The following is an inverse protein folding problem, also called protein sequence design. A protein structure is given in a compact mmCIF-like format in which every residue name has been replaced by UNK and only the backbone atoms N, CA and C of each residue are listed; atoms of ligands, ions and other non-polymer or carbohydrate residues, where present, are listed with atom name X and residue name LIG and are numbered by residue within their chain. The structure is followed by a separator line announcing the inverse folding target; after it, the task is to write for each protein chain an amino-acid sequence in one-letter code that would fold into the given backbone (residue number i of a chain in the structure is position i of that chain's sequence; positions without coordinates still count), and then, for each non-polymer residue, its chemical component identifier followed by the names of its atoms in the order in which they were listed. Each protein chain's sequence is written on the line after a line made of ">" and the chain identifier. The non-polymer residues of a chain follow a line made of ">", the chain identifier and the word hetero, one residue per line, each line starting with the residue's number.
data_IF_766301728561
#
_entry.id   IF_766301728561
#
_cell.length_a   1.000
_cell.length_b   1.000
_cell.length_c   1.000
_cell.angle_alpha   90.00
_cell.angle_beta   90.00
_cell.angle_gamma   90.00
#
_symmetry.space_group_name_H-M   'P 1'
#
loop_
_entity.id
_entity.type
_entity.pdbx_description
1 polymer ?
#
# COMPACT_ATOMS: atom_id res chain seq x y z
N UNK A 1 12.03 29.44 10.92
CA UNK A 1 11.16 28.27 10.47
C UNK A 1 10.57 28.08 9.55
N UNK A 2 11.18 27.45 8.24
CA UNK A 2 10.05 26.92 7.22
C UNK A 2 9.13 25.84 7.37
N UNK A 3 7.75 25.87 7.45
CA UNK A 3 6.94 24.85 7.24
C UNK A 3 7.22 23.96 6.51
N UNK A 4 8.13 22.68 7.26
CA UNK A 4 8.03 21.51 6.05
C UNK A 4 6.61 21.41 5.57
N UNK A 5 6.27 21.69 4.44
CA UNK A 5 5.44 20.41 3.78
C UNK A 5 5.53 19.39 3.83
N UNK A 6 4.83 18.63 4.58
CA UNK A 6 4.64 17.09 4.63
C UNK A 6 4.14 17.25 3.29
N UNK A 7 4.75 16.90 2.45
CA UNK A 7 4.06 16.21 0.95
C UNK A 7 3.34 15.08 1.55
N UNK A 8 2.17 15.01 1.32
CA UNK A 8 1.56 13.84 1.44
C UNK A 8 1.92 12.85 0.55
N UNK A 9 2.69 11.88 1.26
CA UNK A 9 3.51 10.78 -0.13
C UNK A 9 2.75 9.89 0.25
N UNK A 10 1.73 9.57 0.39
CA UNK A 10 0.74 8.45 0.55
C UNK A 10 -0.45 8.80 -1.42
N UNK A 11 0.38 7.60 -2.10
CA UNK A 11 -0.56 7.80 -3.47
C UNK A 11 -1.63 7.30 -3.20
N UNK A 12 -2.44 8.06 -4.21
CA UNK A 12 -3.91 7.54 -3.87
C UNK A 12 -4.02 6.43 -4.50
N UNK A 13 -4.56 5.77 -3.85
CA UNK A 13 -5.05 3.96 -4.06
C UNK A 13 -6.12 3.77 -4.96
N UNK A 14 -5.10 3.53 -6.15
CA UNK A 14 -6.04 2.57 -7.58
C UNK A 14 -6.90 1.59 -6.91
N UNK A 15 -8.05 1.74 -7.14
CA UNK A 15 -8.85 0.13 -7.11
C UNK A 15 -9.23 -0.39 -8.21
N UNK A 16 -8.62 0.22 -9.39
CA UNK A 16 -8.80 -0.32 -10.77
C UNK A 16 -7.44 -0.54 -10.77
N UNK A 17 -6.94 -1.68 -12.10
CA UNK A 17 -5.97 -1.11 -13.15
C UNK A 17 -4.51 -1.08 -12.59
N UNK A 18 -4.24 -1.83 -11.34
CA UNK A 18 -2.88 -1.28 -10.68
C UNK A 18 -2.79 -2.86 -10.33
N UNK A 19 -1.42 -3.29 -10.06
CA UNK A 19 -0.36 -4.31 -9.61
C UNK A 19 -1.10 -4.48 -8.31
N UNK A 20 -1.05 -3.47 -7.02
CA UNK A 20 -1.85 -4.23 -6.40
C UNK A 20 -3.36 -3.11 -5.84
N UNK A 21 -4.53 -3.18 -6.28
CA UNK A 21 -5.85 -2.28 -6.52
C UNK A 21 -6.02 -2.32 -5.06
N UNK A 22 -5.99 -0.76 -4.36
CA UNK A 22 -6.42 -0.64 -2.85
C UNK A 22 -5.41 -0.70 -1.78
N UNK A 23 -4.08 -0.42 -2.34
CA UNK A 23 -2.87 -0.93 -2.21
C UNK A 23 -1.32 0.15 -1.96
N UNK A 24 -0.80 0.57 -1.24
CA UNK A 24 -0.14 1.52 -1.46
C UNK A 24 1.00 0.66 -2.19
N UNK A 25 1.68 -0.45 -1.98
CA UNK A 25 3.09 -0.56 -2.51
C UNK A 25 2.57 -2.28 -2.72
N UNK A 26 3.80 -2.54 -3.77
CA UNK A 26 3.60 -4.29 -4.02
C UNK A 26 5.41 -4.77 -3.41
N UNK A 27 5.66 -5.63 -3.25
CA UNK A 27 6.95 -6.10 -2.83
C UNK A 27 7.09 -7.85 -3.86
N UNK A 28 8.43 -7.63 -4.37
CA UNK A 28 8.62 -8.27 -5.51
C UNK A 28 10.21 -9.48 -5.14
N UNK A 29 9.80 -10.61 -5.50
CA UNK A 29 10.96 -11.12 -5.78
C UNK A 29 11.36 -10.58 -7.40
N UNK A 30 12.90 -10.19 -7.61
CA UNK A 30 13.66 -9.81 -8.80
C UNK A 30 14.62 -11.18 -9.30
N UNK A 31 14.47 -12.13 -8.22
CA UNK A 31 15.80 -12.96 -8.51
C UNK A 31 17.01 -12.61 -7.91
N UNK A 32 17.82 -13.78 -7.88
CA UNK A 32 19.46 -13.62 -7.48
C UNK A 32 19.43 -12.89 -6.16
N UNK A 33 18.59 -12.85 -5.10
CA UNK A 33 18.79 -12.49 -3.85
C UNK A 33 18.59 -10.56 -3.90
N UNK A 34 17.68 -10.39 -5.11
CA UNK A 34 17.21 -9.20 -5.23
C UNK A 34 15.74 -8.92 -4.87
N UNK A 35 15.65 -7.65 -4.27
CA UNK A 35 13.75 -7.28 -3.46
C UNK A 35 13.88 -6.46 -3.66
N UNK A 36 12.05 -6.26 -4.67
CA UNK A 36 11.94 -4.35 -4.43
C UNK A 36 10.55 -4.11 -4.43
N UNK A 37 10.88 -3.18 -3.60
CA UNK A 37 9.04 -2.39 -3.65
C UNK A 37 8.93 -1.72 -4.74
N UNK A 38 7.68 -1.59 -4.83
CA UNK A 38 7.39 -0.55 -5.68
C UNK A 38 5.82 0.17 -5.62
N UNK A 39 5.56 1.06 -6.05
CA UNK A 39 4.14 2.13 -5.69
C UNK A 39 3.25 1.04 -6.38
N UNK A 40 1.70 1.49 -6.54
CA UNK A 40 0.74 0.91 -7.27
C UNK A 40 0.77 1.01 -8.58
N UNK A 41 1.67 1.73 -9.40
CA UNK A 41 2.09 2.62 -10.68
C UNK A 41 3.26 2.08 -11.17
N UNK A 42 4.03 1.80 -10.56
CA UNK A 42 5.40 0.79 -10.49
C UNK A 42 6.60 1.75 -10.99
N UNK A 43 6.38 3.24 -10.31
CA UNK A 43 7.20 4.52 -10.56
C UNK A 43 8.10 4.28 -9.51
N UNK A 44 8.33 4.25 -8.12
CA UNK A 44 8.97 4.57 -7.03
C UNK A 44 9.08 2.82 -6.63
N UNK A 45 10.42 2.92 -6.68
CA UNK A 45 11.49 1.64 -6.33
C UNK A 45 12.30 1.79 -5.10
N UNK A 46 12.57 0.80 -4.37
CA UNK A 46 13.15 0.68 -3.69
C UNK A 46 13.70 -0.92 -3.35
N UNK A 47 15.14 -0.68 -4.19
CA UNK A 47 16.03 -1.86 -4.36
C UNK A 47 16.62 -2.42 -3.18
N UNK A 48 16.52 -3.34 -2.89
CA UNK A 48 17.02 -4.33 -1.33
C UNK A 48 18.13 -5.14 -1.82
N UNK A 49 19.58 -5.02 -1.68
CA UNK A 49 20.34 -5.82 -1.51
C UNK A 49 20.57 -6.78 -0.51
N UNK A 50 19.64 -7.90 -0.28
CA UNK A 50 19.52 -8.56 0.72
C UNK A 50 19.51 -10.27 0.37
N UNK A 51 20.25 -11.03 0.84
CA UNK A 51 20.60 -12.67 0.54
C UNK A 51 19.36 -12.88 1.05
N UNK A 52 18.85 -13.30 2.26
CA UNK A 52 17.32 -13.52 2.78
C UNK A 52 16.51 -12.11 2.87
N UNK A 53 15.30 -11.81 2.80
CA UNK A 53 14.42 -10.52 2.80
C UNK A 53 14.51 -10.95 4.20
N UNK A 54 14.36 -11.29 5.21
CA UNK A 54 14.11 -11.79 6.65
C UNK A 54 15.32 -10.99 7.33
N UNK A 55 16.28 -10.81 6.96
CA UNK A 55 17.64 -10.18 7.55
C UNK A 55 17.91 -8.82 7.13
N UNK A 56 16.84 -8.29 6.40
CA UNK A 56 16.63 -6.65 5.70
C UNK A 56 15.79 -6.13 6.86
N UNK A 57 16.04 -6.49 8.21
CA UNK A 57 15.32 -6.22 9.35
C UNK A 57 14.73 -4.39 9.16
N UNK A 58 15.83 -3.40 8.98
CA UNK A 58 15.24 -1.91 8.59
C UNK A 58 14.44 -1.90 7.67
N UNK A 59 14.08 -2.46 6.78
CA UNK A 59 13.53 -2.51 5.46
C UNK A 59 12.07 -3.77 5.29
N UNK A 60 12.24 -4.48 5.96
CA UNK A 60 11.65 -5.64 5.80
C UNK A 60 11.20 -6.21 7.22
N UNK A 61 9.47 -6.45 7.19
CA UNK A 61 9.32 -7.96 8.36
C UNK A 61 8.73 -8.78 7.71
N UNK A 62 9.16 -9.81 8.49
CA UNK A 62 8.94 -11.46 8.04
C UNK A 62 8.08 -11.82 9.18
N UNK A 63 7.07 -12.68 8.75
CA UNK A 63 6.01 -13.75 8.97
C UNK A 63 6.94 -14.97 10.42
N UNK A 64 6.26 -15.41 11.25
CA UNK A 64 6.88 -16.32 11.24
C UNK A 64 7.03 -17.80 10.46
N UNK A 65 6.31 -17.85 9.63
CA UNK A 65 6.47 -18.87 8.05
C UNK A 65 7.72 -18.16 7.34
N UNK A 66 8.63 -16.94 7.69
CA UNK A 66 9.38 -16.82 6.72
C UNK A 66 9.15 -16.58 5.82
N UNK A 67 8.12 -15.80 5.25
CA UNK A 67 7.21 -14.68 4.60
C UNK A 67 7.23 -13.23 4.93
N UNK A 68 7.52 -12.63 3.69
CA UNK A 68 7.85 -11.19 4.04
C UNK A 68 6.03 -10.33 4.09
N UNK A 69 5.64 -10.06 5.45
CA UNK A 69 4.82 -9.56 5.27
C UNK A 69 4.93 -8.03 5.91
N UNK A 70 5.36 -7.06 5.90
CA UNK A 70 6.00 -6.02 6.54
C UNK A 70 6.88 -5.33 5.47
N UNK A 71 6.70 -4.07 4.78
CA UNK A 71 7.78 -3.29 4.71
C UNK A 71 7.67 -1.95 5.09
N UNK A 72 9.42 -1.33 5.15
CA UNK A 72 9.29 -0.25 5.47
C UNK A 72 9.31 1.18 4.22
N UNK A 73 8.85 1.96 4.03
CA UNK A 73 8.64 2.50 2.87
C UNK A 73 8.38 4.11 3.47
N UNK A 74 9.76 4.92 3.02
CA UNK A 74 9.67 6.71 3.82
C UNK A 74 9.74 6.89 5.14
N UNK A 75 10.18 5.66 6.15
CA UNK A 75 9.87 5.75 7.57
C UNK A 75 8.93 5.01 8.26
N UNK A 76 7.52 4.70 6.84
CA UNK A 76 6.49 3.97 7.59
C UNK A 76 6.05 3.03 7.45
N UNK A 77 6.07 2.08 8.16
CA UNK A 77 5.47 0.99 7.74
C UNK A 77 4.54 0.28 7.05
N UNK A 78 4.44 -0.75 6.36
CA UNK A 78 3.12 -0.84 5.79
C UNK A 78 2.94 -2.90 5.60
N UNK A 79 2.18 -3.11 5.99
CA UNK A 79 1.61 -4.98 6.32
C UNK A 79 1.02 -5.23 5.10
N UNK A 80 1.69 -5.94 4.28
CA UNK A 80 1.67 -6.96 3.38
C UNK A 80 0.76 -8.12 3.52
N UNK A 81 0.09 -8.19 2.55
CA UNK A 81 -0.82 -9.84 2.24
C UNK A 81 -0.40 -10.08 0.88
N UNK A 82 -0.86 -11.21 0.87
CA UNK A 82 -1.43 -12.05 -0.61
C UNK A 82 -2.69 -11.44 -1.06
N UNK A 83 -2.72 -10.53 -2.12
CA UNK A 83 -3.99 -10.13 -2.98
C UNK A 83 -4.32 -11.08 -3.87
N UNK A 84 -5.82 -11.52 -3.98
CA UNK A 84 -6.23 -12.34 -5.26
C UNK A 84 -5.96 -11.53 -6.21
N UNK A 85 -5.72 -10.72 -6.59
CA UNK A 85 -6.57 -9.49 -7.83
C UNK A 85 -5.40 -8.62 -7.92
N UNK A 86 -3.75 -9.22 -7.89
CA UNK A 86 -3.04 -8.60 -8.50
C UNK A 86 -2.69 -8.48 -9.89
N UNK A 87 -2.09 -7.21 -10.45
CA UNK A 87 -1.94 -6.93 -11.49
C UNK A 87 -0.17 -7.11 -11.41
N UNK A 88 0.34 -6.92 -12.74
CA UNK A 88 1.56 -6.74 -13.41
C UNK A 88 1.83 -5.66 -13.52
N UNK A 89 3.52 -5.39 -13.17
CA UNK A 89 4.18 -4.10 -13.76
C UNK A 89 3.57 -4.14 -15.28
N UNK A 90 3.30 -2.93 -16.14
CA UNK A 90 3.76 -3.45 -17.88
C UNK A 90 4.61 -3.55 -17.93
N UNK A 91 4.92 -4.79 -19.26
CA UNK A 91 5.94 -5.38 -19.50
C UNK A 91 6.86 -3.97 -20.85
N UNK A 92 6.15 -3.34 -21.06
CA UNK A 92 7.16 -2.14 -21.88
C UNK A 92 7.80 -1.38 -20.64
N UNK A 93 7.64 -1.29 -19.74
CA UNK A 93 8.51 -0.69 -18.48
C UNK A 93 9.80 -1.09 -18.88
N UNK A 94 10.98 0.15 -18.84
CA UNK A 94 12.12 -0.48 -18.85
C UNK A 94 12.73 -0.86 -16.62
N UNK A 95 12.01 -0.81 -16.15
CA UNK A 95 12.01 -1.06 -15.03
C UNK A 95 12.71 -2.65 -14.27
N UNK A 96 13.29 -3.53 -13.09
CA UNK A 96 13.33 -4.34 -13.04
C UNK A 96 12.17 -5.02 -12.64
N UNK A 97 11.18 -4.49 -12.73
CA UNK A 97 9.33 -5.32 -11.92
C UNK A 97 8.60 -5.65 -13.57
N UNK A 98 9.13 -5.12 -14.69
CA UNK A 98 8.36 -5.37 -16.12
C UNK A 98 7.99 -6.48 -16.37
N UNK A 99 6.64 -6.46 -16.87
CA UNK A 99 5.68 -8.06 -16.26
C UNK A 99 5.91 -9.02 -15.34
N UNK A 100 6.48 -8.59 -14.10
CA UNK A 100 5.88 -9.26 -12.93
C UNK A 100 4.86 -8.81 -12.36
N UNK A 101 4.39 -9.76 -11.43
CA UNK A 101 3.57 -9.71 -10.18
C UNK A 101 4.30 -9.55 -8.98
N UNK A 102 3.27 -8.70 -8.05
CA UNK A 102 4.25 -8.82 -6.56
C UNK A 102 3.48 -9.72 -5.96
N UNK A 103 4.80 -10.46 -5.10
CA UNK A 103 4.52 -11.55 -4.43
C UNK A 103 3.44 -11.35 -3.30
N UNK A 104 3.60 -9.76 -2.91
CA UNK A 104 2.45 -9.42 -1.67
C UNK A 104 2.39 -7.64 -1.77
N UNK A 105 0.77 -7.73 -1.44
CA UNK A 105 0.68 -6.13 -1.53
C UNK A 105 0.68 -5.89 -0.43
N UNK A 106 0.98 -4.18 -0.36
CA UNK A 106 1.05 -3.93 1.45
C UNK A 106 0.25 -2.38 1.32
N UNK A 107 -0.40 -2.00 2.95
CA UNK A 107 -1.21 -1.28 2.99
C UNK A 107 -0.55 -0.23 4.21
N UNK A 108 -0.61 0.35 4.25
CA UNK A 108 -0.06 1.58 5.58
C UNK A 108 -0.21 0.92 7.13
N UNK A 109 0.28 0.60 7.82
CA UNK A 109 0.09 -0.02 8.88
C UNK A 109 0.04 0.92 10.35
N UNK A 110 -1.15 2.42 9.94
CA UNK A 110 -1.30 3.21 10.92
C UNK A 110 -1.01 2.79 12.27
N UNK A 111 -1.85 1.63 12.67
CA UNK A 111 -1.43 0.74 14.24
C UNK A 111 -0.26 0.90 14.50
N UNK A 112 0.94 0.58 14.20
CA UNK A 112 2.23 0.55 14.19
C UNK A 112 2.91 1.75 13.90
N UNK A 113 2.64 1.93 12.93
CA UNK A 113 3.11 3.77 13.14
C UNK A 113 3.29 4.73 13.70
N UNK A 114 1.85 4.61 14.67
CA UNK A 114 1.25 5.09 16.12
C UNK A 114 2.13 4.81 17.10
N UNK A 115 2.37 3.35 17.08
CA UNK A 115 3.05 2.99 18.29
C UNK A 115 4.68 2.91 18.44
N UNK A 116 4.88 2.73 16.88
CA UNK A 116 6.50 3.24 16.72
C UNK A 116 6.62 4.71 16.71
N UNK A 117 5.51 6.15 17.10
CA UNK A 117 5.70 7.30 17.33
C UNK A 117 5.89 7.92 16.07
N UNK A 118 6.15 7.52 15.02
CA UNK A 118 5.78 7.78 13.60
C UNK A 118 4.67 9.10 12.94
N UNK A 119 3.66 8.76 13.49
CA UNK A 119 2.53 8.98 13.25
C UNK A 119 1.88 9.97 14.47
N UNK A 120 0.94 11.02 14.51
CA UNK A 120 -0.09 11.04 15.24
C UNK A 120 -1.36 9.98 15.51
N UNK A 121 -1.48 9.70 16.33
CA UNK A 121 -3.11 9.51 16.81
C UNK A 121 -4.15 9.50 15.92
N UNK A 122 -4.55 10.97 15.76
CA UNK A 122 -5.18 11.30 14.83
C UNK A 122 -5.29 10.27 13.12
N UNK A 123 -3.70 10.84 12.66
CA UNK A 123 -3.86 10.08 11.26
C UNK A 123 -3.98 9.07 11.48
N UNK A 124 -3.02 8.19 12.56
CA UNK A 124 -3.23 6.53 12.49
C UNK A 124 -4.57 6.08 12.42
N UNK A 125 -5.69 7.02 12.98
CA UNK A 125 -7.20 6.49 13.40
C UNK A 125 -7.91 6.99 11.63
N UNK A 126 -7.49 7.65 11.20
CA UNK A 126 -7.46 7.72 9.87
C UNK A 126 -7.03 6.76 8.76
N UNK A 127 -5.98 6.57 8.80
CA UNK A 127 -5.31 5.13 7.91
C UNK A 127 -5.93 4.11 8.47
N UNK A 128 -6.66 3.58 9.45
CA UNK A 128 -7.05 2.41 9.94
C UNK A 128 -8.85 2.85 9.39
N UNK A 129 -9.58 3.49 9.58
CA UNK A 129 -10.56 3.58 8.77
C UNK A 129 -10.43 3.49 7.03
N UNK A 130 -9.39 4.79 6.73
CA UNK A 130 -9.27 4.03 5.14
C UNK A 130 -9.12 2.27 4.53
N UNK A 131 -8.34 2.04 5.37
CA UNK A 131 -8.39 0.19 5.11
C UNK A 131 -9.32 -0.67 5.41
N UNK A 132 -10.24 -0.02 6.29
CA UNK A 132 -11.67 -0.65 6.74
C UNK A 132 -12.70 -0.50 5.56
N UNK A 133 -12.53 0.35 5.08
CA UNK A 133 -13.50 0.54 3.81
C UNK A 133 -13.08 -0.09 2.56
N UNK A 134 -11.76 -0.37 2.09
CA UNK A 134 -11.10 -0.99 1.03
C UNK A 134 -10.99 -2.55 1.09
N UNK A 135 -11.03 -3.04 2.67
CA UNK A 135 -11.60 -4.11 2.74
C UNK A 135 -13.05 -4.78 2.67
N UNK A 136 -13.97 -3.62 2.98
CA UNK A 136 -15.62 -3.84 2.72
C UNK A 136 -15.42 -3.39 1.29
N UNK A 137 -15.17 -3.05 0.77
CA UNK A 137 -14.63 -2.45 -0.60
C UNK A 137 -14.39 -3.93 -1.50
N UNK A 138 -13.54 -4.36 -0.95
CA UNK A 138 -13.03 -5.92 -1.72
C UNK A 138 -13.72 -7.10 -1.78
N UNK A 139 -14.53 -6.90 -0.81
CA UNK A 139 -15.15 -7.99 -0.39
C UNK A 139 -16.88 -8.00 -1.42
N UNK A 140 -17.72 -6.63 -1.37
CA UNK A 140 -18.42 -6.13 -1.65
C UNK A 140 -18.23 -6.10 -3.46
N UNK A 141 -17.17 -6.05 -3.84
CA UNK A 141 -16.66 -6.22 -5.67
C UNK A 141 -16.51 -8.01 -5.55
N UNK A 142 -15.90 -8.39 -4.94
CA UNK A 142 -15.87 -10.30 -5.08
C UNK A 142 -17.62 -10.72 -4.76
N UNK A 143 -18.51 -10.37 -4.00
CA UNK A 143 -19.95 -11.07 -3.85
C UNK A 143 -20.72 -10.66 -5.49
N UNK A 144 -20.44 -9.00 -5.68
CA UNK A 144 -21.18 -8.31 -7.02
C UNK A 144 -20.43 -9.33 -7.92
N UNK A 145 -19.38 -9.47 -8.44
CA UNK A 145 -18.95 -10.72 -9.38
C UNK A 145 -19.94 -11.42 -9.60
N UNK A 146 -19.77 -12.37 -8.44
CA UNK A 146 -20.59 -13.85 -8.09
C UNK A 146 -21.87 -13.27 -8.84
N UNK A 147 -22.21 -12.57 -8.36
CA UNK A 147 -23.93 -11.97 -8.30
C UNK A 147 -24.31 -11.67 -10.09
N UNK A 148 -23.70 -10.95 -10.20
CA UNK A 148 -24.03 -10.26 -11.86
C UNK A 148 -24.14 -9.02 -11.80
N UNK A 149 -24.14 -8.80 -11.00
CA UNK A 149 -24.43 -6.96 -10.44
C UNK A 149 -23.40 -5.61 -11.47
N UNK A 150 -23.71 -5.04 -11.47
CA UNK A 150 -23.29 -3.79 -12.51
C UNK A 150 -22.19 -3.58 -11.91
N UNK A 151 -21.08 -3.90 -11.92
CA UNK A 151 -19.33 -3.60 -11.62
C UNK A 151 -19.16 -2.06 -11.45
N UNK A 152 -19.52 -1.45 -12.49
CA UNK A 152 -19.11 -0.19 -13.42
C UNK A 152 -19.76 0.55 -12.42
N UNK A 153 -20.81 0.38 -12.00
CA UNK A 153 -21.55 1.69 -10.90
C UNK A 153 -20.93 1.24 -9.44
N UNK A 154 -20.76 -0.12 -9.27
CA UNK A 154 -20.18 -0.31 -7.93
C UNK A 154 -18.62 0.62 -7.99
N UNK A 155 -18.03 -0.14 -8.54
CA UNK A 155 -16.65 0.22 -8.59
C UNK A 155 -16.59 2.26 -8.47
N UNK A 156 -17.59 3.02 -9.62
CA UNK A 156 -17.49 4.89 -9.18
C UNK A 156 -18.01 4.83 -7.65
N UNK A 157 -18.55 4.15 -7.15
CA UNK A 157 -19.34 4.57 -5.88
C UNK A 157 -18.29 4.01 -4.66
N UNK A 158 -17.65 3.12 -5.24
CA UNK A 158 -15.89 3.02 -4.18
C UNK A 158 -15.01 3.99 -4.58
N UNK A 159 -14.80 4.51 -5.65
CA UNK A 159 -13.85 5.01 -5.90
C UNK A 159 -13.96 6.60 -5.37
N UNK A 160 -15.38 7.02 -5.41
CA UNK A 160 -15.63 8.16 -4.71
C UNK A 160 -15.24 8.36 -3.46
N UNK A 161 -15.78 7.30 -2.47
CA UNK A 161 -15.45 6.52 -0.82
C UNK A 161 -14.31 6.78 -0.90
N UNK A 162 -13.17 6.20 -1.68
CA UNK A 162 -12.10 6.02 -1.32
C UNK A 162 -11.13 7.33 -1.48
N UNK A 163 -11.45 8.46 -2.31
CA UNK A 163 -10.96 9.56 -2.46
C UNK A 163 -11.10 10.48 -1.60
N UNK A 164 -12.71 10.26 -0.52
CA UNK A 164 -13.14 10.84 0.41
C UNK A 164 -12.15 10.57 1.43
N UNK A 165 -12.22 9.59 1.71
CA UNK A 165 -11.21 8.91 2.92
C UNK A 165 -9.80 9.25 2.63
N UNK A 166 -9.10 9.32 1.38
CA UNK A 166 -8.20 9.40 1.67
C UNK A 166 -7.58 10.82 1.47
N UNK A 167 -8.46 11.89 1.59
CA UNK A 167 -8.20 13.29 1.70
C UNK A 167 -8.31 13.44 2.88
N UNK A 168 -9.08 12.57 3.85
CA UNK A 168 -9.31 13.02 5.20
C UNK A 168 -7.81 12.57 6.26
N UNK A 169 -7.01 11.70 5.56
CA UNK A 169 -6.13 10.86 5.82
C UNK A 169 -4.58 11.96 5.24
N UNK A 170 -4.64 12.55 4.62
CA UNK A 170 -3.79 13.93 4.59
C UNK A 170 -4.33 14.68 5.24
N UNK A 171 -5.37 15.48 5.33
CA UNK A 171 -5.94 16.05 6.31
C UNK A 171 -5.34 15.87 7.66
N UNK A 172 -5.26 14.84 8.05
CA UNK A 172 -5.04 14.00 9.81
C UNK A 172 -3.36 14.10 9.67
N UNK A 173 -2.80 13.79 7.98
CA UNK A 173 -1.27 13.48 8.36
C UNK A 173 -0.77 15.52 8.27
N UNK A 174 -1.76 16.45 7.72
CA UNK A 174 -1.25 17.53 7.80
C UNK A 174 -1.61 18.21 9.21
N UNK A 175 -2.14 17.88 9.92
CA UNK A 175 -2.70 18.49 11.34
C UNK A 175 -1.48 18.16 12.75
N UNK A 176 -0.49 17.89 12.13
CA UNK A 176 0.63 17.55 13.15
C UNK A 176 1.45 18.72 13.23
N UNK A 177 1.41 19.80 13.12
CA UNK A 177 1.81 20.89 13.17
C UNK A 177 1.49 22.00 14.16
N UNK A 178 0.03 21.85 14.81
CA UNK A 178 -0.66 22.50 15.79
C UNK A 178 -0.69 21.97 17.32
N UNK A 179 0.06 21.06 18.10
CA UNK A 179 -0.09 20.80 19.31
C UNK A 179 1.49 20.56 19.86
#
# INVERSE_FOLDING_TARGET
>A
MQPKAILSLLPLLPLVSAICPGYNWGFFHLGSSKWGIADSRCHDFVQLPCDNPCNCRDSLGCSPAGSVNKVKVNNLWYNCRDGPNKGACPATSFISFAGRVPESCCRNDGKRNFEEGLISRRHAEAIETTNGILERHEQEFGHAEKRGHDLTKLRRRQLSEVDHYMKREVEAAAALDDE
#
